data_IF_734669851078
#
_entry.id   IF_734669851078
#
_cell.length_a   1.000
_cell.length_b   1.000
_cell.length_c   1.000
_cell.angle_alpha   90.00
_cell.angle_beta   90.00
_cell.angle_gamma   90.00
#
_symmetry.space_group_name_H-M   'P 1'
#
loop_
_entity.id
_entity.type
_entity.pdbx_description
1 polymer ?
#
# COMPACT_ATOMS: atom_id res chain seq x y z
N UNK A 1 -1.82 5.77 -13.67
CA UNK A 1 -1.06 5.39 -14.80
C UNK A 1 -1.25 6.41 -16.01
N UNK A 2 0.45 6.94 -16.44
CA UNK A 2 0.17 7.88 -17.37
C UNK A 2 -0.28 7.76 -19.14
N UNK A 3 -1.00 8.17 -19.34
CA UNK A 3 -1.38 8.21 -20.73
C UNK A 3 -1.62 9.72 -21.63
N UNK A 4 -1.63 9.43 -22.80
CA UNK A 4 -0.83 8.18 -23.55
C UNK A 4 0.38 7.95 -22.97
N UNK A 5 1.26 9.09 -23.38
CA UNK A 5 3.05 8.91 -23.66
C UNK A 5 4.13 8.28 -22.32
N UNK A 6 3.34 8.67 -21.00
CA UNK A 6 3.58 7.72 -19.86
C UNK A 6 3.52 6.42 -19.75
N UNK A 7 2.91 5.84 -20.97
CA UNK A 7 2.69 4.40 -20.61
C UNK A 7 4.20 3.56 -20.63
N UNK A 8 3.72 2.93 -19.33
CA UNK A 8 5.38 1.75 -19.51
C UNK A 8 4.53 0.60 -19.92
N UNK A 9 5.45 -0.30 -20.27
CA UNK A 9 6.77 -0.27 -20.13
C UNK A 9 7.26 0.37 -21.57
N UNK A 10 6.65 0.85 -22.34
CA UNK A 10 7.24 1.49 -23.83
C UNK A 10 7.69 2.92 -23.79
N UNK A 11 6.96 4.11 -22.88
CA UNK A 11 7.56 4.83 -22.28
C UNK A 11 8.13 5.95 -21.04
N UNK A 12 9.60 5.07 -21.00
CA UNK A 12 9.89 4.98 -19.91
C UNK A 12 10.79 6.83 -19.61
N UNK A 13 11.11 6.78 -20.93
CA UNK A 13 11.60 8.14 -20.49
C UNK A 13 10.66 9.56 -20.37
N UNK A 14 9.47 9.14 -21.34
CA UNK A 14 8.89 10.59 -20.83
C UNK A 14 8.42 10.37 -19.33
N UNK A 15 7.38 8.87 -18.90
CA UNK A 15 7.52 8.92 -17.52
C UNK A 15 8.25 9.25 -16.53
N UNK A 16 9.68 9.26 -16.91
CA UNK A 16 10.87 9.59 -16.03
C UNK A 16 10.95 11.41 -15.73
N UNK A 17 10.40 12.12 -17.22
CA UNK A 17 10.07 13.46 -17.13
C UNK A 17 9.19 14.02 -16.60
N UNK A 18 7.90 13.50 -16.39
CA UNK A 18 7.26 13.56 -15.82
C UNK A 18 7.18 13.22 -14.32
N UNK A 19 7.14 12.21 -13.93
CA UNK A 19 8.09 12.15 -12.24
C UNK A 19 8.88 13.20 -11.81
N UNK A 20 9.79 13.66 -12.88
CA UNK A 20 10.90 14.58 -12.17
C UNK A 20 10.30 15.80 -12.37
N UNK A 21 9.32 16.57 -13.34
CA UNK A 21 8.33 17.40 -12.84
C UNK A 21 7.69 17.66 -11.57
N UNK A 22 6.83 15.89 -11.73
CA UNK A 22 6.41 16.26 -10.55
C UNK A 22 6.91 16.58 -8.93
N UNK A 23 8.43 15.90 -8.99
CA UNK A 23 8.91 16.38 -7.39
C UNK A 23 9.67 17.59 -7.84
N UNK A 24 9.95 18.12 -8.72
CA UNK A 24 10.23 19.66 -8.71
C UNK A 24 8.93 20.51 -8.54
N UNK A 25 7.75 20.04 -8.55
CA UNK A 25 6.88 21.06 -8.38
C UNK A 25 6.75 21.16 -6.72
N UNK A 26 6.57 19.74 -6.42
CA UNK A 26 6.76 19.44 -4.20
C UNK A 26 7.78 20.40 -3.49
N UNK A 27 8.92 20.03 -4.43
CA UNK A 27 9.95 21.00 -3.99
C UNK A 27 9.78 22.77 -4.11
N UNK A 28 9.74 22.99 -5.01
CA UNK A 28 8.81 24.27 -5.69
C UNK A 28 7.69 24.55 -4.37
N UNK A 29 7.11 24.05 -4.23
CA UNK A 29 5.73 24.30 -3.18
C UNK A 29 6.12 24.59 -2.11
N UNK A 30 6.96 23.71 -1.90
CA UNK A 30 7.47 23.85 -0.08
C UNK A 30 7.96 25.14 0.41
N UNK A 31 8.77 25.88 -1.26
CA UNK A 31 9.01 27.20 -0.76
C UNK A 31 10.09 27.16 -0.06
N UNK A 32 10.44 27.98 1.35
CA UNK A 32 11.03 27.88 2.60
C UNK A 32 10.82 27.23 3.59
N UNK A 33 10.02 26.13 3.45
CA UNK A 33 9.52 24.36 4.53
C UNK A 33 10.32 23.65 4.28
N UNK A 34 10.18 22.80 5.07
CA UNK A 34 10.85 21.48 5.13
C UNK A 34 9.93 21.15 4.09
N UNK A 35 10.31 20.38 2.55
CA UNK A 35 9.66 19.74 1.77
C UNK A 35 9.35 18.49 2.01
N UNK A 36 8.33 17.94 2.36
CA UNK A 36 7.42 16.86 2.76
C UNK A 36 8.17 15.56 1.56
N UNK A 37 8.24 14.47 2.26
CA UNK A 37 8.66 13.24 1.75
C UNK A 37 7.85 12.94 0.29
N UNK A 38 8.83 12.38 -0.98
CA UNK A 38 8.03 11.55 -1.56
C UNK A 38 7.97 10.16 -1.49
N UNK A 39 6.58 9.66 -1.63
CA UNK A 39 6.19 8.46 -2.00
C UNK A 39 6.27 7.87 -3.88
N UNK A 40 6.76 7.24 -4.01
CA UNK A 40 6.59 6.41 -5.07
C UNK A 40 5.44 5.10 -4.87
N UNK A 41 4.39 5.21 -5.28
CA UNK A 41 2.80 4.00 -4.86
C UNK A 41 3.36 3.34 -6.01
N UNK A 42 3.46 1.88 -6.18
CA UNK A 42 3.41 0.77 -7.06
C UNK A 42 2.16 -0.28 -6.12
N UNK A 43 1.48 -0.27 -7.14
CA UNK A 43 0.24 -1.71 -7.09
C UNK A 43 0.58 -2.89 -7.27
N UNK A 44 1.78 -3.48 -6.51
CA UNK A 44 2.06 -4.90 -6.49
C UNK A 44 2.70 -5.35 -5.12
N UNK A 45 1.88 -5.43 -4.18
CA UNK A 45 2.24 -5.80 -3.16
C UNK A 45 3.20 -6.81 -2.51
N UNK A 46 2.39 -7.87 -2.88
CA UNK A 46 2.80 -9.66 -2.91
C UNK A 46 3.67 -9.91 -4.30
N UNK A 47 4.12 -9.05 -5.10
CA UNK A 47 4.52 -9.50 -6.58
C UNK A 47 5.49 -8.88 -6.55
N UNK A 48 6.90 -9.34 -6.27
CA UNK A 48 8.35 -8.98 -6.36
C UNK A 48 8.90 -8.83 -7.31
N UNK A 49 8.56 -9.94 -8.30
CA UNK A 49 8.89 -9.89 -9.75
C UNK A 49 8.81 -8.01 -10.36
N UNK A 50 7.85 -7.74 -10.55
CA UNK A 50 6.83 -6.41 -10.81
C UNK A 50 7.49 -5.23 -9.92
N UNK A 51 7.76 -5.84 -8.59
CA UNK A 51 8.31 -4.44 -7.95
C UNK A 51 9.94 -4.07 -8.57
N UNK A 52 10.37 -5.35 -8.50
CA UNK A 52 12.02 -5.40 -8.90
C UNK A 52 12.01 -4.25 -10.17
N UNK A 53 11.25 -5.23 -11.38
CA UNK A 53 11.09 -5.29 -12.72
C UNK A 53 11.05 -3.06 -12.84
N UNK A 54 9.98 -2.52 -11.54
CA UNK A 54 9.75 -1.39 -12.03
C UNK A 54 10.87 -0.31 -11.40
N UNK A 55 11.35 -0.95 -9.94
CA UNK A 55 12.46 0.16 -9.04
C UNK A 55 13.42 0.16 -9.92
N UNK A 56 14.13 -1.34 -10.15
CA UNK A 56 15.81 -1.33 -10.58
C UNK A 56 15.19 -0.12 -12.16
N UNK A 57 14.66 -0.17 -12.80
CA UNK A 57 14.42 0.53 -14.04
C UNK A 57 14.56 2.44 -13.33
N UNK A 58 13.75 2.66 -12.48
CA UNK A 58 12.90 3.95 -11.81
C UNK A 58 14.36 4.24 -11.20
N UNK A 59 15.25 3.53 -10.15
CA UNK A 59 16.57 4.54 -9.96
C UNK A 59 17.10 4.11 -10.68
N UNK A 60 17.56 3.87 -11.96
CA UNK A 60 18.19 4.23 -13.10
C UNK A 60 18.18 6.02 -13.73
N UNK A 61 17.15 6.07 -13.62
CA UNK A 61 16.63 7.87 -13.85
C UNK A 61 17.28 8.77 -12.83
N UNK A 62 17.44 8.02 -11.40
CA UNK A 62 18.24 9.32 -10.19
C UNK A 62 16.94 10.27 -9.77
N UNK A 63 16.14 10.18 -9.88
CA UNK A 63 14.74 10.39 -9.72
C UNK A 63 14.44 10.75 -8.01
N UNK A 64 14.42 11.67 -7.47
CA UNK A 64 14.48 11.37 -5.98
C UNK A 64 13.25 11.34 -5.42
N UNK A 65 13.11 10.17 -4.25
CA UNK A 65 12.02 9.50 -3.44
C UNK A 65 12.35 8.97 -2.46
N UNK A 66 11.92 9.15 -0.99
CA UNK A 66 12.21 8.92 0.29
C UNK A 66 11.43 7.54 0.56
N UNK A 67 10.30 7.45 0.57
CA UNK A 67 9.24 6.24 0.38
C UNK A 67 8.78 5.65 -0.59
N UNK A 68 8.77 4.21 -0.62
CA UNK A 68 8.17 3.26 -1.48
C UNK A 68 6.45 2.75 -0.46
N UNK A 69 5.43 3.26 -1.65
CA UNK A 69 4.17 2.67 -1.34
C UNK A 69 3.95 1.37 -1.76
N UNK A 70 3.09 0.51 -1.19
CA UNK A 70 2.28 -0.37 -2.04
C UNK A 70 1.02 -0.88 -1.72
N UNK A 71 0.60 -1.25 -2.79
CA UNK A 71 -0.96 -2.13 -2.99
C UNK A 71 -1.12 -3.29 -2.24
N UNK A 72 -1.95 -3.72 -1.23
CA UNK A 72 -1.76 -5.00 -0.78
C UNK A 72 -3.17 -5.60 -0.35
N UNK A 73 -3.92 -6.18 -1.65
CA UNK A 73 -4.88 -7.14 -1.56
C UNK A 73 -4.84 -8.12 -1.67
N UNK A 74 -5.29 -9.53 -0.82
CA UNK A 74 -5.02 -10.49 -0.50
C UNK A 74 -5.77 -11.50 -2.04
N UNK A 75 -6.87 -10.83 -2.47
CA UNK A 75 -7.19 -11.15 -3.63
C UNK A 75 -6.46 -11.26 -4.94
N UNK A 76 -5.48 -10.58 -4.74
CA UNK A 76 -4.58 -10.15 -6.29
C UNK A 76 -3.42 -10.19 -6.10
N UNK A 77 -3.05 -9.70 -4.69
CA UNK A 77 -1.29 -9.72 -4.53
C UNK A 77 -0.82 -10.75 -4.06
N UNK A 78 -1.40 -12.02 -3.84
CA UNK A 78 -0.69 -13.22 -3.25
C UNK A 78 -0.84 -13.15 -1.78
N UNK A 79 -0.12 -14.28 -1.58
CA UNK A 79 -0.47 -14.34 0.36
C UNK A 79 0.31 -13.31 1.27
N UNK A 80 0.32 -13.54 2.17
CA UNK A 80 1.04 -12.90 3.18
C UNK A 80 2.19 -12.78 3.02
N UNK A 81 2.93 -13.98 2.77
CA UNK A 81 4.15 -14.61 2.91
C UNK A 81 5.10 -13.78 1.89
N UNK A 82 4.06 -13.76 0.56
CA UNK A 82 4.69 -13.24 -0.76
C UNK A 82 5.11 -11.92 -0.58
N UNK A 83 3.46 -11.11 0.15
CA UNK A 83 3.68 -10.11 0.54
C UNK A 83 5.58 -9.53 1.90
N UNK A 84 5.05 -10.14 2.95
CA UNK A 84 6.73 -10.15 3.99
C UNK A 84 8.06 -10.26 2.75
N UNK A 85 8.07 -11.35 1.79
CA UNK A 85 9.51 -11.43 1.17
C UNK A 85 9.44 -10.30 -0.19
N UNK A 86 8.12 -9.63 -0.46
CA UNK A 86 8.61 -8.64 -1.29
C UNK A 86 8.82 -7.34 -0.43
N UNK A 87 8.28 -7.34 1.05
CA UNK A 87 9.00 -5.73 1.79
C UNK A 87 10.09 -6.01 1.88
N UNK A 88 10.58 -7.04 2.38
CA UNK A 88 11.92 -7.54 3.08
C UNK A 88 12.78 -7.58 1.84
N UNK A 89 12.88 -8.14 0.40
CA UNK A 89 13.56 -7.48 -0.27
C UNK A 89 13.69 -6.03 -1.08
N UNK A 90 12.52 -4.79 -0.70
CA UNK A 90 12.40 -3.96 -1.21
C UNK A 90 13.36 -3.18 0.17
N UNK A 91 13.20 -3.27 1.06
CA UNK A 91 14.20 -2.71 2.30
C UNK A 91 15.54 -2.93 2.20
N UNK A 92 15.88 -4.53 1.75
CA UNK A 92 17.31 -4.80 1.51
C UNK A 92 18.04 -4.41 0.45
N UNK A 93 17.00 -3.90 -1.06
CA UNK A 93 17.88 -3.53 -2.27
C UNK A 93 17.80 -1.76 -2.34
N UNK A 94 16.72 -1.51 -1.76
CA UNK A 94 16.62 0.26 -2.22
C UNK A 94 16.73 0.92 -0.55
N UNK A 95 16.55 0.51 0.03
CA UNK A 95 16.90 0.76 1.83
C UNK A 95 16.20 2.40 1.55
N UNK A 96 15.14 2.26 1.30
CA UNK A 96 13.60 3.17 1.82
C UNK A 96 12.62 2.59 2.77
N UNK A 97 12.38 3.50 3.46
CA UNK A 97 10.86 3.32 4.05
C UNK A 97 9.68 2.89 3.14
N UNK A 98 8.97 1.80 3.61
CA UNK A 98 8.02 1.45 3.63
C UNK A 98 7.02 1.71 3.83
N UNK A 99 5.73 1.68 3.40
CA UNK A 99 4.28 1.82 3.80
C UNK A 99 3.39 1.62 3.02
N UNK A 100 2.74 -0.07 3.39
CA UNK A 100 1.24 -0.49 2.52
C UNK A 100 0.31 0.49 2.49
N UNK A 101 0.04 1.73 1.52
CA UNK A 101 -0.68 2.98 1.31
C UNK A 101 -1.97 2.50 1.21
N UNK A 102 -2.09 1.03 0.67
CA UNK A 102 -3.90 0.40 0.60
C UNK A 102 -3.59 -1.14 1.16
N UNK A 103 -5.05 -1.35 2.04
CA UNK A 103 -5.03 -2.82 2.07
C UNK A 103 -6.54 -2.55 2.31
N UNK A 104 -7.49 -3.77 2.01
CA UNK A 104 -9.18 -3.35 2.51
C UNK A 104 -9.28 -5.22 2.59
N UNK A 105 -10.27 -5.66 3.37
CA UNK A 105 -10.65 -7.25 3.10
C UNK A 105 -12.34 -6.74 3.35
N UNK A 106 -12.65 -7.81 3.70
CA UNK A 106 -13.93 -8.10 3.49
C UNK A 106 -14.78 -8.50 4.91
N UNK A 107 -15.42 -7.75 5.16
CA UNK A 107 -16.44 -8.13 6.52
C UNK A 107 -17.60 -8.71 6.42
N UNK A 108 -18.01 -9.35 5.23
CA UNK A 108 -18.75 -10.16 4.62
C UNK A 108 -18.50 -10.93 3.52
N UNK A 109 -19.47 -12.09 3.26
CA UNK A 109 -18.76 -12.91 1.65
C UNK A 109 -19.36 -11.75 0.78
N UNK A 110 -18.80 -11.63 -0.82
CA UNK A 110 -18.56 -10.94 -1.80
C UNK A 110 -18.25 -11.32 -2.77
N UNK A 111 -18.34 -11.01 -3.83
CA UNK A 111 -18.34 -11.54 -5.29
C UNK A 111 -16.88 -11.71 -5.34
N UNK A 112 -15.84 -11.79 -4.66
CA UNK A 112 -14.53 -12.76 -4.68
C UNK A 112 -14.25 -13.76 -4.03
N UNK A 113 -15.33 -14.78 -4.25
CA UNK A 113 -15.42 -16.14 -3.35
C UNK A 113 -14.45 -16.79 -3.99
N UNK A 114 -14.55 -16.67 -5.70
CA UNK A 114 -12.97 -17.24 -6.34
C UNK A 114 -11.98 -17.34 -6.36
N UNK A 115 -11.79 -16.11 -5.54
CA UNK A 115 -10.03 -15.94 -4.94
C UNK A 115 -9.88 -15.36 -3.46
N UNK A 116 -10.04 -16.73 -2.82
CA UNK A 116 -10.61 -16.56 -1.53
C UNK A 116 -8.98 -16.34 -0.44
N UNK A 117 -9.40 -14.98 0.40
CA UNK A 117 -8.00 -14.50 0.93
C UNK A 117 -7.71 -15.53 2.14
N UNK A 118 -6.80 -15.20 3.30
CA UNK A 118 -6.05 -15.67 4.28
C UNK A 118 -7.26 -16.82 4.94
N UNK A 119 -8.09 -15.42 5.45
CA UNK A 119 -9.17 -15.55 6.23
C UNK A 119 -10.97 -15.59 5.83
N UNK A 120 -11.92 -16.33 6.27
CA UNK A 120 -13.21 -16.23 6.20
C UNK A 120 -13.81 -14.77 5.79
N UNK A 121 -14.40 -14.08 5.05
CA UNK A 121 -14.78 -13.02 5.05
C UNK A 121 -15.99 -12.56 6.10
N UNK A 122 -15.68 -12.36 7.33
CA UNK A 122 -15.96 -11.80 8.53
C UNK A 122 -15.63 -10.73 9.20
N UNK A 123 -16.28 -9.88 10.04
CA UNK A 123 -16.08 -8.93 11.09
C UNK A 123 -14.56 -9.47 11.71
N UNK A 124 -14.28 -10.60 12.05
CA UNK A 124 -13.49 -11.87 12.75
C UNK A 124 -12.00 -11.89 12.04
N UNK A 125 -12.12 -12.77 10.48
CA UNK A 125 -11.25 -12.16 9.16
C UNK A 125 -10.72 -10.75 8.69
N UNK A 126 -11.34 -10.19 8.79
CA UNK A 126 -11.27 -8.69 8.24
C UNK A 126 -10.31 -7.85 9.52
N UNK A 127 -10.51 -7.85 10.83
CA UNK A 127 -9.74 -7.87 11.74
C UNK A 127 -8.38 -8.12 11.30
N UNK A 128 -8.53 -9.63 11.90
CA UNK A 128 -7.05 -10.56 11.51
C UNK A 128 -6.37 -10.00 10.21
N UNK A 129 -6.78 -10.30 9.06
CA UNK A 129 -5.99 -9.54 7.82
C UNK A 129 -5.11 -8.03 7.98
N UNK A 130 -5.84 -7.14 8.91
CA UNK A 130 -5.22 -5.80 9.34
C UNK A 130 -4.12 -5.96 10.04
N UNK A 131 -4.16 -7.28 11.48
CA UNK A 131 -3.26 -7.49 12.46
C UNK A 131 -1.46 -7.58 11.87
N UNK A 132 -2.60 -8.58 10.84
CA UNK A 132 -1.74 -9.75 10.19
C UNK A 132 -0.17 -8.76 9.11
N UNK A 133 -0.97 -7.99 8.39
CA UNK A 133 -0.35 -6.75 7.50
C UNK A 133 0.24 -6.25 8.36
N UNK A 134 -0.25 -5.39 9.46
CA UNK A 134 0.32 -4.46 10.56
C UNK A 134 1.94 -5.64 10.85
N UNK A 135 1.49 -6.48 11.13
CA UNK A 135 2.98 -7.43 11.69
C UNK A 135 3.89 -7.66 10.78
N UNK A 136 3.40 -7.95 9.91
CA UNK A 136 4.35 -8.02 8.33
C UNK A 136 5.12 -6.88 8.00
N UNK A 137 4.24 -5.84 8.25
CA UNK A 137 4.57 -4.32 7.93
C UNK A 137 5.99 -4.36 8.96
N UNK A 138 5.45 -4.23 10.67
CA UNK A 138 6.16 -3.29 11.51
C UNK A 138 7.45 -4.64 11.69
N UNK A 139 7.25 -5.88 11.02
CA UNK A 139 8.99 -6.35 11.01
C UNK A 139 9.45 -6.43 9.61
N UNK A 140 9.50 -5.55 9.06
CA UNK A 140 9.98 -5.39 7.80
C UNK A 140 11.43 -4.80 8.11
N UNK A 141 12.85 -5.70 7.29
CA UNK A 141 14.42 -5.15 8.03
C UNK A 141 14.64 -3.79 8.06
N UNK A 142 15.42 -3.57 8.96
CA UNK A 142 16.30 -2.41 9.17
C UNK A 142 15.09 -1.58 10.03
N UNK A 143 14.15 -1.60 10.39
CA UNK A 143 12.71 -0.82 10.60
C UNK A 143 12.61 0.18 9.44
N UNK A 144 11.87 -0.41 8.34
CA UNK A 144 11.84 0.28 6.76
C UNK A 144 10.37 0.26 7.09
N UNK A 145 9.63 -0.89 7.20
CA UNK A 145 8.09 -0.55 7.33
C UNK A 145 7.53 0.32 8.56
N UNK A 146 6.99 1.19 8.32
CA UNK A 146 6.73 2.17 8.88
C UNK A 146 4.75 2.21 9.41
N UNK A 147 3.70 1.45 8.27
CA UNK A 147 2.74 1.60 8.92
C UNK A 147 2.33 0.90 7.83
N UNK A 148 0.96 0.79 7.78
CA UNK A 148 -0.18 1.08 6.58
C UNK A 148 -1.65 1.60 6.36
N UNK A 149 -2.39 2.11 5.66
CA UNK A 149 -3.23 2.72 5.60
C UNK A 149 -4.16 2.39 5.09
N UNK A 150 -5.39 1.99 5.53
CA UNK A 150 -6.41 1.32 5.31
C UNK A 150 -7.28 1.64 3.93
N UNK A 151 -7.72 1.29 2.67
CA UNK A 151 -8.62 1.41 1.96
C UNK A 151 -10.10 1.87 2.14
N UNK A 152 -10.64 3.04 1.89
CA UNK A 152 -11.68 3.39 2.32
C UNK A 152 -12.38 3.46 3.73
N UNK A 153 -11.80 3.25 4.90
CA UNK A 153 -12.49 2.87 6.57
C UNK A 153 -13.76 3.15 6.26
N UNK A 154 -14.41 4.55 6.18
CA UNK A 154 -15.25 5.06 6.05
C UNK A 154 -16.18 5.19 4.30
N UNK A 155 -17.02 4.05 4.09
CA UNK A 155 -17.62 3.88 3.06
C UNK A 155 -19.00 4.29 3.32
N UNK A 156 -19.86 5.02 1.90
CA UNK A 156 -20.87 5.40 1.83
C UNK A 156 -21.98 4.10 1.52
N UNK A 157 -23.44 4.29 2.77
CA UNK A 157 -24.13 3.10 2.54
C UNK A 157 -24.42 2.49 0.76
N UNK A 158 -24.21 3.35 -0.57
CA UNK A 158 -24.81 2.91 -1.57
C UNK A 158 -23.39 2.09 -2.57
N UNK A 159 -22.31 2.39 -1.27
CA UNK A 159 -20.94 2.08 -2.34
C UNK A 159 -20.95 0.59 -2.41
N UNK A 160 -20.30 0.44 -3.54
CA UNK A 160 -20.34 -1.50 -3.99
C UNK A 160 -19.24 -1.73 -2.90
N UNK A 161 -18.25 -1.15 -2.77
CA UNK A 161 -16.98 -1.41 -1.61
C UNK A 161 -16.83 -1.25 -0.33
N UNK A 162 -18.55 -1.26 0.34
CA UNK A 162 -18.70 -1.24 1.81
C UNK A 162 -18.59 -1.96 2.43
N UNK A 163 -18.59 -3.30 1.96
CA UNK A 163 -18.10 -4.44 2.82
C UNK A 163 -16.68 -4.52 2.87
N UNK A 164 -15.91 -3.66 2.63
CA UNK A 164 -14.65 -3.41 3.02
C UNK A 164 -14.37 -2.12 4.65
N UNK A 165 -15.54 -1.14 4.03
CA UNK A 165 -15.22 -0.68 5.58
C UNK A 165 -15.23 -0.75 6.75
N UNK A 166 -15.04 -0.12 7.81
CA UNK A 166 -15.09 -0.98 9.18
C UNK A 166 -16.57 -0.62 10.03
N UNK A 167 -17.45 0.22 9.34
CA UNK A 167 -18.61 0.05 9.94
C UNK A 167 -19.59 -0.89 9.03
N UNK A 168 -20.54 -1.79 10.17
CA UNK A 168 -21.75 -2.57 9.22
C UNK A 168 -22.79 -2.04 8.76
N UNK A 169 -23.70 -2.68 8.56
CA UNK A 169 -24.91 -1.99 7.68
C UNK A 169 -25.84 -0.88 8.57
N UNK A 170 -25.83 -0.96 9.99
CA UNK A 170 -26.34 -0.48 10.43
C UNK A 170 -25.69 1.21 11.75
N UNK A 171 -24.21 0.97 10.45
CA UNK A 171 -23.26 2.02 10.70
C UNK A 171 -22.09 1.77 12.46
N UNK A 172 -22.26 0.79 12.88
CA UNK A 172 -22.06 0.28 14.08
C UNK A 172 -20.51 -0.29 13.52
N UNK A 173 -19.39 0.48 14.66
CA UNK A 173 -18.09 -0.18 14.52
C UNK A 173 -17.70 -1.59 14.53
N UNK A 174 -16.93 -1.99 13.35
CA UNK A 174 -16.55 -3.35 13.43
C UNK A 174 -15.39 -3.58 13.98
N UNK A 175 -14.91 -4.99 15.19
CA UNK A 175 -13.68 -5.06 15.64
C UNK A 175 -12.51 -4.86 15.13
N UNK A 176 -12.27 -4.44 13.58
CA UNK A 176 -11.24 -4.02 12.97
C UNK A 176 -10.62 -3.04 13.51
N UNK A 177 -11.23 -1.87 13.70
CA UNK A 177 -11.00 -0.41 14.46
C UNK A 177 -10.18 -0.13 15.61
N UNK A 178 -10.20 -1.23 16.24
CA UNK A 178 -9.46 -1.46 17.36
C UNK A 178 -7.92 -2.29 17.42
N UNK A 179 -7.54 -2.57 15.75
CA UNK A 179 -6.33 -2.99 15.32
C UNK A 179 -5.58 -1.51 15.67
N UNK A 180 -5.34 -0.60 15.58
CA UNK A 180 -5.05 0.72 15.39
C UNK A 180 -4.66 0.98 17.03
N UNK A 181 -5.55 1.12 17.91
CA UNK A 181 -5.66 1.45 19.34
C UNK A 181 -4.24 0.19 19.95
N UNK A 182 -4.01 -1.11 19.73
CA UNK A 182 -2.78 -1.97 20.01
C UNK A 182 -1.62 -1.47 19.71
N UNK A 183 -1.68 -0.18 18.40
CA UNK A 183 -0.18 -0.42 18.36
C UNK A 183 0.35 1.13 18.20
N UNK A 184 -0.64 1.98 19.05
CA UNK A 184 0.25 2.76 19.43
C UNK A 184 1.61 2.43 20.13
N UNK A 185 2.55 3.45 20.03
CA UNK A 185 3.70 3.11 21.03
C UNK A 185 3.31 3.50 22.19
N UNK A 186 3.87 2.67 23.27
CA UNK A 186 3.71 2.98 24.76
C UNK A 186 4.47 4.25 24.94
N UNK A 187 4.21 5.19 25.31
CA UNK A 187 4.75 6.53 25.66
C UNK A 187 5.49 6.35 26.95
#
# INVERSE_FOLDING_TARGET
>A
MLWPDGKLPANWDNFADLMRAAVEGVESGAGDSDCPPVMIHLDKGGNKKATRWFFDKFTGYNIPYDVIGQSYYPWWHGSLDALKDNLAFMAKTYDKDIIVVEVAYNWRPTEYRDKPGPYPESPQGQRQVLEDVNRVVLNTPNGRGKGVFWWEPAVAKAARIRSRGFFDRQDNALPVINVFDKQAPTK
#
